data_IF_569746198373
#
_entry.id   IF_569746198373
#
_cell.length_a   1.000
_cell.length_b   1.000
_cell.length_c   1.000
_cell.angle_alpha   90.00
_cell.angle_beta   90.00
_cell.angle_gamma   90.00
#
_symmetry.space_group_name_H-M   'P 1'
#
loop_
_entity.id
_entity.type
_entity.pdbx_description
1 polymer ?
#
# COMPACT_ATOMS: atom_id res chain seq x y z
N UNK A 1 -3.35 29.39 -20.70
CA UNK A 1 -2.65 28.76 -19.71
C UNK A 1 -1.50 28.07 -20.06
N UNK A 2 -0.14 27.89 -20.39
CA UNK A 2 0.45 27.14 -20.81
C UNK A 2 0.84 26.33 -19.61
N UNK A 3 1.25 24.74 -19.73
CA UNK A 3 1.82 24.11 -18.41
C UNK A 3 2.93 24.13 -18.36
N UNK A 4 3.32 24.35 -17.27
CA UNK A 4 5.18 24.41 -16.84
C UNK A 4 5.96 23.14 -17.42
N UNK A 5 6.91 23.55 -18.20
CA UNK A 5 8.20 22.15 -19.05
C UNK A 5 8.22 21.48 -17.34
N UNK A 6 8.02 20.41 -17.36
CA UNK A 6 8.31 19.63 -17.20
C UNK A 6 9.68 19.05 -17.16
N UNK A 7 10.91 19.08 -16.93
CA UNK A 7 12.14 18.59 -17.41
C UNK A 7 12.61 17.03 -17.23
N UNK A 8 13.13 16.47 -18.69
CA UNK A 8 12.82 15.24 -18.40
C UNK A 8 13.96 14.89 -17.18
N UNK A 9 13.56 13.67 -16.14
CA UNK A 9 13.87 13.21 -15.36
C UNK A 9 15.04 12.29 -16.01
N UNK A 10 16.24 12.39 -16.40
CA UNK A 10 17.29 11.94 -16.47
C UNK A 10 17.94 10.99 -15.40
N UNK A 11 17.58 9.69 -15.93
CA UNK A 11 18.19 8.16 -14.77
C UNK A 11 19.71 8.36 -15.44
N UNK A 12 20.60 8.75 -14.58
CA UNK A 12 21.85 8.23 -14.73
C UNK A 12 21.84 6.42 -14.33
N UNK A 13 22.17 6.37 -15.16
CA UNK A 13 22.77 4.53 -14.71
C UNK A 13 23.62 4.22 -15.04
N UNK A 14 24.05 4.56 -13.32
CA UNK A 14 25.56 4.44 -12.90
C UNK A 14 25.18 2.54 -12.17
N UNK A 15 25.92 1.17 -13.35
CA UNK A 15 26.52 0.49 -12.93
C UNK A 15 26.60 0.27 -11.47
N UNK A 16 25.88 -1.48 -11.56
CA UNK A 16 26.50 -2.06 -10.47
C UNK A 16 25.67 -2.44 -9.12
N UNK A 17 24.22 -2.56 -9.03
CA UNK A 17 24.26 -2.88 -7.71
C UNK A 17 23.96 -4.70 -8.01
N UNK A 18 24.75 -5.41 -7.79
CA UNK A 18 24.65 -6.88 -7.75
C UNK A 18 23.10 -7.16 -7.36
N UNK A 19 22.61 -7.53 -8.06
CA UNK A 19 21.26 -8.21 -7.52
C UNK A 19 21.36 -9.10 -6.45
N UNK A 20 21.39 -8.95 -5.31
CA UNK A 20 21.48 -9.77 -4.01
C UNK A 20 20.10 -11.13 -4.44
N UNK A 21 20.66 -11.88 -4.44
CA UNK A 21 19.67 -13.34 -4.81
C UNK A 21 19.08 -13.55 -3.62
N UNK A 22 18.00 -13.94 -3.75
CA UNK A 22 17.26 -14.59 -2.44
C UNK A 22 17.12 -14.65 -0.87
N UNK A 23 16.06 -13.60 -1.04
CA UNK A 23 14.88 -13.77 0.53
C UNK A 23 13.33 -14.21 -0.02
N UNK A 24 13.88 -14.86 -1.56
CA UNK A 24 12.59 -15.34 -1.90
C UNK A 24 11.66 -16.29 -0.79
N UNK A 25 10.95 -16.32 -0.18
CA UNK A 25 9.85 -17.42 0.70
C UNK A 25 9.31 -17.92 -0.24
N UNK A 26 9.97 -19.31 -0.24
CA UNK A 26 8.52 -20.35 -1.27
C UNK A 26 7.58 -19.96 -1.65
N UNK A 27 6.94 -20.08 -2.26
CA UNK A 27 5.59 -19.92 -2.22
C UNK A 27 4.61 -20.20 -1.46
N UNK A 28 4.75 -21.68 -1.00
CA UNK A 28 4.11 -22.50 0.02
C UNK A 28 4.74 -22.01 1.53
N UNK A 29 5.33 -21.28 1.80
CA UNK A 29 5.66 -20.17 2.80
C UNK A 29 5.06 -18.78 3.09
N UNK A 30 4.26 -18.19 1.45
CA UNK A 30 4.12 -17.04 1.82
C UNK A 30 2.78 -16.95 2.44
N UNK A 31 2.57 -16.48 2.96
CA UNK A 31 1.01 -15.96 4.22
C UNK A 31 0.28 -15.34 3.56
N UNK A 32 -0.17 -15.03 2.09
CA UNK A 32 -0.43 -14.31 1.09
C UNK A 32 -0.88 -15.04 0.07
N UNK A 33 -0.19 -16.60 -0.32
CA UNK A 33 -0.21 -17.22 -1.42
C UNK A 33 -1.15 -18.64 -0.49
N UNK A 34 -1.24 -18.80 1.03
CA UNK A 34 -2.35 -19.36 1.89
C UNK A 34 -2.66 -18.44 2.73
N UNK A 35 -3.59 -18.14 2.33
CA UNK A 35 -4.79 -17.15 3.31
C UNK A 35 -5.82 -17.95 4.07
N UNK A 36 -6.15 -17.85 5.52
CA UNK A 36 -7.05 -18.38 5.94
C UNK A 36 -8.15 -17.99 5.72
N UNK A 37 -9.00 -18.49 5.29
CA UNK A 37 -10.62 -17.71 4.68
C UNK A 37 -11.07 -17.35 5.68
N UNK A 38 -11.41 -17.54 6.83
CA UNK A 38 -12.24 -16.93 8.17
C UNK A 38 -11.52 -15.23 7.86
N UNK A 39 -9.96 -15.11 7.03
CA UNK A 39 -9.99 -13.87 7.07
C UNK A 39 -9.83 -12.71 6.23
N UNK A 40 -10.54 -13.58 5.06
CA UNK A 40 -11.50 -12.91 3.45
C UNK A 40 -12.35 -12.40 4.27
N UNK A 41 -12.40 -11.07 3.97
CA UNK A 41 -13.48 -10.00 3.64
C UNK A 41 -14.23 -9.68 2.35
N UNK A 42 -13.46 -10.04 1.38
CA UNK A 42 -13.96 -9.57 -0.05
C UNK A 42 -13.02 -10.58 -1.05
N UNK A 43 -13.56 -10.71 -2.09
CA UNK A 43 -12.46 -10.86 -3.52
C UNK A 43 -13.14 -11.04 -4.86
N UNK A 44 -11.82 -10.84 -5.58
CA UNK A 44 -12.45 -10.70 -7.01
C UNK A 44 -11.86 -11.82 -7.70
N UNK A 45 -11.56 -11.49 -9.28
CA UNK A 45 -11.22 -12.63 -10.37
C UNK A 45 -9.46 -12.49 -9.88
N UNK A 46 -9.42 -11.44 -9.42
CA UNK A 46 -7.45 -11.33 -9.21
C UNK A 46 -6.79 -11.13 -7.91
N UNK A 47 -7.62 -10.49 -7.40
CA UNK A 47 -7.24 -9.75 -5.97
C UNK A 47 -7.98 -10.69 -4.52
N UNK A 48 -7.68 -10.36 -3.34
CA UNK A 48 -8.28 -10.64 -1.95
C UNK A 48 -8.31 -9.71 -1.20
N UNK A 49 -9.01 -9.55 -0.83
CA UNK A 49 -9.01 -8.64 0.80
C UNK A 49 -9.30 -9.58 1.96
N UNK A 50 -8.51 -9.11 3.17
CA UNK A 50 -8.61 -9.61 3.97
C UNK A 50 -8.06 -8.71 5.47
N UNK A 51 -8.37 -9.01 6.68
CA UNK A 51 -7.95 -8.37 7.80
C UNK A 51 -6.56 -8.38 7.73
N UNK A 52 -5.79 -7.57 8.18
CA UNK A 52 -4.13 -7.37 8.31
C UNK A 52 -4.36 -8.57 9.92
N UNK A 53 -2.95 -9.10 10.23
CA UNK A 53 -2.65 -10.32 11.03
C UNK A 53 -2.00 -9.39 12.26
N UNK A 54 -1.84 -7.89 11.92
CA UNK A 54 -1.25 -6.82 12.74
C UNK A 54 -1.69 -5.49 12.80
N UNK A 55 -3.17 -4.91 12.97
CA UNK A 55 -3.62 -4.20 12.58
C UNK A 55 -3.33 -3.23 13.84
N UNK A 56 -3.09 -1.76 13.20
CA UNK A 56 -2.59 -0.65 13.26
C UNK A 56 -4.10 0.47 14.07
N UNK A 57 -5.25 0.01 13.40
CA UNK A 57 -6.43 0.54 13.65
C UNK A 57 -7.47 -0.45 13.51
N UNK A 58 -8.83 -0.15 14.22
CA UNK A 58 -10.01 -1.04 13.54
C UNK A 58 -10.42 -1.36 12.04
N UNK A 59 -9.97 -2.67 11.53
CA UNK A 59 -10.87 -2.40 10.42
C UNK A 59 -9.37 -2.30 9.34
N UNK A 60 -8.41 -2.48 9.89
CA UNK A 60 -7.20 -2.43 8.92
C UNK A 60 -6.81 -3.43 8.25
N UNK A 61 -7.27 -3.18 6.69
CA UNK A 61 -7.26 -4.00 6.01
C UNK A 61 -6.09 -3.84 4.46
N UNK A 62 -5.61 -5.46 4.20
CA UNK A 62 -4.95 -5.55 2.85
C UNK A 62 -5.80 -5.89 1.86
N UNK A 63 -5.41 -5.71 0.24
CA UNK A 63 -5.65 -5.83 -0.65
C UNK A 63 -4.30 -6.59 -1.49
N UNK A 64 -4.34 -7.82 -1.59
CA UNK A 64 -3.36 -8.40 -1.96
C UNK A 64 -3.95 -9.23 -3.22
N UNK A 65 -3.40 -9.17 -4.40
CA UNK A 65 -3.26 -9.73 -5.84
C UNK A 65 -3.37 -11.38 -5.30
N UNK A 66 -4.14 -12.53 -6.01
CA UNK A 66 -3.84 -13.93 -5.98
C UNK A 66 -2.72 -14.47 -6.85
N UNK A 67 -2.42 -13.89 -7.67
CA UNK A 67 -0.71 -14.07 -8.11
C UNK A 67 0.41 -13.58 -7.35
N UNK A 68 0.90 -14.52 -7.20
CA UNK A 68 2.24 -14.04 -6.40
C UNK A 68 3.36 -13.15 -7.07
N UNK A 69 3.33 -11.64 -6.64
CA UNK A 69 4.15 -10.56 -7.29
C UNK A 69 4.88 -10.27 -6.26
N UNK A 70 6.05 -9.41 -5.95
CA UNK A 70 6.72 -8.68 -5.24
C UNK A 70 6.19 -7.32 -5.49
N UNK A 71 5.67 -6.57 -6.35
CA UNK A 71 5.39 -5.52 -7.02
C UNK A 71 4.07 -5.89 -7.53
N UNK A 72 3.24 -4.85 -7.66
CA UNK A 72 1.95 -4.39 -7.82
C UNK A 72 2.13 -4.24 -9.33
N UNK A 73 3.23 -3.24 -9.83
CA UNK A 73 3.99 -2.98 -10.96
C UNK A 73 4.34 -3.68 -11.96
N UNK A 74 4.45 -5.01 -11.17
CA UNK A 74 4.93 -6.48 -12.25
C UNK A 74 3.53 -7.26 -12.88
N UNK A 75 2.40 -6.71 -11.99
CA UNK A 75 1.17 -7.36 -12.62
C UNK A 75 0.78 -6.95 -13.98
N UNK A 76 0.34 -7.55 -14.66
CA UNK A 76 -1.04 -6.88 -16.25
C UNK A 76 -1.74 -6.03 -15.77
N UNK A 77 -1.83 -5.27 -16.93
CA UNK A 77 -2.46 -3.96 -16.44
C UNK A 77 -3.96 -4.18 -16.06
N UNK A 78 -4.76 -5.54 -16.55
CA UNK A 78 -5.98 -5.82 -16.15
C UNK A 78 -6.49 -6.28 -14.94
N UNK A 79 -4.96 -7.05 -14.28
CA UNK A 79 -5.09 -7.37 -12.78
C UNK A 79 -4.71 -6.20 -12.25
N UNK A 80 -4.04 -5.41 -12.05
CA UNK A 80 -3.73 -4.27 -11.86
C UNK A 80 -5.12 -3.50 -11.30
N UNK A 81 -5.46 -2.90 -12.53
CA UNK A 81 -6.67 -2.53 -12.24
C UNK A 81 -7.77 -3.41 -11.35
N UNK A 82 -7.61 -4.48 -11.79
CA UNK A 82 -9.23 -5.37 -10.19
C UNK A 82 -8.58 -5.24 -9.13
N UNK A 83 -7.30 -5.26 -8.81
CA UNK A 83 -6.78 -4.95 -7.57
C UNK A 83 -7.04 -3.87 -7.18
N UNK A 84 -7.04 -2.54 -7.71
CA UNK A 84 -7.41 -1.12 -7.43
C UNK A 84 -9.36 -0.95 -7.29
N UNK A 85 -9.84 -1.48 -8.28
CA UNK A 85 -11.48 -2.11 -8.00
C UNK A 85 -11.87 -2.33 -6.71
N UNK A 86 -10.87 -3.54 -6.48
CA UNK A 86 -11.29 -4.49 -4.83
C UNK A 86 -10.84 -2.99 -3.91
N UNK A 87 -9.33 -2.54 -3.41
CA UNK A 87 -9.22 -1.38 -2.45
C UNK A 87 -10.32 -0.38 -2.91
N UNK A 88 -11.18 0.04 -4.16
CA UNK A 88 -12.36 1.10 -3.44
C UNK A 88 -13.00 0.56 -3.79
N UNK A 89 -13.82 -0.33 -3.41
CA UNK A 89 -14.69 -1.45 -2.55
C UNK A 89 -14.50 -1.20 -1.39
N UNK A 90 -13.10 -1.69 -1.37
CA UNK A 90 -13.32 -2.33 0.43
C UNK A 90 -13.04 -0.62 1.60
N UNK A 91 -12.13 0.10 0.54
CA UNK A 91 -12.21 1.84 1.32
C UNK A 91 -13.70 1.97 1.70
N UNK A 92 -14.80 2.06 0.17
CA UNK A 92 -16.29 2.18 0.28
C UNK A 92 -17.06 1.88 1.96
N UNK A 93 -17.02 0.32 1.72
CA UNK A 93 -17.07 -0.55 3.21
C UNK A 93 -16.67 -0.30 4.44
N UNK A 94 -15.39 0.37 4.33
CA UNK A 94 -14.70 0.95 5.53
C UNK A 94 -15.29 2.12 6.18
N UNK A 95 -15.83 3.29 5.22
CA UNK A 95 -16.68 4.20 5.41
C UNK A 95 -17.89 4.14 6.17
N UNK A 96 -18.51 3.10 5.18
CA UNK A 96 -20.16 2.70 5.88
C UNK A 96 -20.23 1.96 6.58
N UNK A 97 -19.62 0.80 6.99
CA UNK A 97 -19.58 0.32 8.09
C UNK A 97 -19.06 -0.02 9.29
N UNK A 98 -17.93 0.78 8.88
CA UNK A 98 -16.96 1.32 10.33
C UNK A 98 -17.33 2.89 10.86
N UNK A 99 -17.90 3.55 10.00
CA UNK A 99 -18.29 5.04 9.80
C UNK A 99 -16.40 5.64 10.62
N UNK A 100 -15.75 5.37 9.58
CA UNK A 100 -14.41 5.74 9.78
C UNK A 100 -14.75 7.32 8.54
N UNK A 101 -13.79 7.71 9.68
CA UNK A 101 -14.10 9.55 9.13
C UNK A 101 -13.07 9.94 7.72
N UNK A 102 -12.34 8.70 7.45
CA UNK A 102 -10.96 8.74 6.26
C UNK A 102 -10.34 7.56 6.00
N UNK A 103 -9.23 7.40 5.47
CA UNK A 103 -8.86 5.74 5.10
C UNK A 103 -7.03 6.26 4.54
N UNK A 104 -6.08 5.90 4.92
CA UNK A 104 -4.75 5.98 4.35
C UNK A 104 -5.05 4.92 3.57
N UNK A 105 -4.47 4.78 2.43
CA UNK A 105 -4.46 3.86 1.23
C UNK A 105 -2.40 4.38 1.25
N UNK A 106 -1.79 2.66 1.06
CA UNK A 106 -0.35 2.80 0.95
C UNK A 106 -0.01 1.21 0.47
N UNK A 107 1.25 1.77 -0.20
CA UNK A 107 1.89 0.38 -0.78
C UNK A 107 3.29 0.40 -0.65
N UNK A 108 3.64 -0.61 -0.08
CA UNK A 108 5.32 -0.42 0.12
C UNK A 108 5.84 -1.46 -0.32
N UNK A 109 7.08 -0.53 -2.05
CA UNK A 109 7.26 -1.57 -2.81
C UNK A 109 8.64 -1.36 -2.67
N UNK A 110 9.25 -2.93 -2.16
CA UNK A 110 10.83 -2.84 -2.21
C UNK A 110 10.73 -2.87 -0.57
N UNK A 111 12.02 -3.43 -0.25
CA UNK A 111 12.61 -3.75 1.12
C UNK A 111 12.91 -1.97 2.08
N UNK A 112 13.56 -1.42 1.04
CA UNK A 112 13.79 0.29 1.67
C UNK A 112 12.47 0.85 1.34
N UNK A 113 11.35 0.67 1.04
CA UNK A 113 10.06 1.30 1.62
C UNK A 113 9.57 0.65 2.25
N UNK A 114 9.91 -0.59 3.30
CA UNK A 114 9.28 -0.93 3.95
C UNK A 114 8.56 -2.48 3.97
N UNK A 115 8.70 -2.80 2.67
CA UNK A 115 8.03 -4.42 2.53
C UNK A 115 8.82 -5.42 3.30
N UNK A 116 7.99 -5.98 3.97
CA UNK A 116 8.69 -7.28 4.26
C UNK A 116 8.19 -8.40 4.18
N UNK A 117 6.49 -8.55 3.45
CA UNK A 117 6.44 -9.43 2.79
C UNK A 117 6.14 -9.38 1.38
N UNK A 118 7.05 -10.55 0.73
CA UNK A 118 7.69 -10.65 -0.51
C UNK A 118 6.69 -11.22 -1.56
N UNK A 119 5.30 -10.53 -1.30
CA UNK A 119 4.26 -10.55 -2.15
C UNK A 119 3.35 -8.95 -1.89
N UNK A 120 3.26 -8.78 -3.39
CA UNK A 120 2.82 -7.39 -3.24
C UNK A 120 1.55 -7.16 -2.51
N UNK A 121 0.73 -6.14 -2.12
CA UNK A 121 0.08 -5.93 -1.17
C UNK A 121 -0.51 -3.91 -0.68
N UNK A 122 -1.70 -4.07 -0.95
CA UNK A 122 -1.91 -2.52 -0.25
C UNK A 122 -2.55 -2.82 0.69
N UNK A 123 -1.97 -1.78 1.52
CA UNK A 123 -2.83 -1.08 3.15
C UNK A 123 -3.60 -0.41 3.12
N UNK A 124 -4.72 -0.57 3.53
CA UNK A 124 -5.94 0.51 4.07
C UNK A 124 -6.29 0.42 5.29
N UNK A 125 -6.01 1.41 5.72
CA UNK A 125 -5.90 1.92 7.26
C UNK A 125 -7.46 3.48 7.74
N UNK A 126 -8.31 2.43 7.86
CA UNK A 126 -9.03 3.51 8.53
C UNK A 126 -9.18 4.35 9.62
N UNK A 127 -9.22 5.48 9.93
CA UNK A 127 -8.69 6.49 10.35
C UNK A 127 -10.21 7.34 10.97
N UNK A 128 -10.01 7.77 12.17
CA UNK A 128 -11.12 9.01 13.15
C UNK A 128 -10.46 9.86 12.90
N UNK A 129 -11.63 10.97 13.51
CA UNK A 129 -10.66 11.93 14.32
C UNK A 129 -10.79 12.37 15.31
N UNK A 130 -8.88 12.51 15.66
CA UNK A 130 -8.60 12.57 17.20
C UNK A 130 -8.04 11.16 17.42
N UNK A 131 -8.25 10.29 16.08
CA UNK A 131 -7.03 8.97 16.34
C UNK A 131 -5.72 9.30 16.85
N UNK A 132 -5.11 10.42 15.98
CA UNK A 132 -3.90 11.13 16.09
C UNK A 132 -3.96 12.36 16.89
N UNK A 133 -2.41 13.05 17.07
CA UNK A 133 -3.04 14.48 17.87
C UNK A 133 -2.67 15.42 15.96
N UNK A 134 -2.20 15.13 15.39
CA UNK A 134 -1.95 15.44 14.18
C UNK A 134 -1.75 14.50 12.93
N UNK A 135 -2.96 14.82 12.66
CA UNK A 135 -2.93 13.83 11.09
C UNK A 135 -2.36 14.11 10.00
N UNK A 136 -2.05 14.96 9.65
CA UNK A 136 -1.44 16.27 8.78
C UNK A 136 -0.17 15.49 7.91
N UNK A 137 -0.19 15.22 6.93
CA UNK A 137 0.70 14.59 6.00
C UNK A 137 1.01 13.36 5.57
N UNK A 138 -0.10 12.53 6.95
CA UNK A 138 -0.17 11.37 6.24
C UNK A 138 1.00 10.38 5.83
N UNK A 139 1.03 9.84 4.83
CA UNK A 139 1.84 9.17 4.22
C UNK A 139 3.20 9.62 4.27
N UNK A 140 3.01 10.42 4.09
CA UNK A 140 4.71 11.47 4.52
C UNK A 140 5.53 11.49 5.95
N UNK A 141 4.79 10.73 6.82
CA UNK A 141 5.45 10.17 8.20
C UNK A 141 6.20 9.07 7.89
N UNK A 142 6.55 7.95 7.06
CA UNK A 142 7.18 7.59 6.76
C UNK A 142 8.80 7.62 6.51
N UNK A 143 8.93 9.30 6.45
CA UNK A 143 10.17 10.41 6.69
C UNK A 143 9.92 11.62 7.88
N UNK A 144 10.17 11.17 8.99
CA UNK A 144 9.78 12.15 10.16
C UNK A 144 9.73 13.29 9.95
N UNK A 145 11.31 13.61 9.37
CA UNK A 145 12.24 14.95 9.56
C UNK A 145 11.25 15.50 8.59
N UNK A 146 10.96 15.28 7.30
CA UNK A 146 10.48 16.03 6.24
C UNK A 146 8.76 15.70 6.01
N UNK A 147 8.08 15.16 7.19
CA UNK A 147 6.24 15.10 7.30
C UNK A 147 6.12 16.73 7.26
N UNK A 148 6.14 17.91 8.40
CA UNK A 148 6.21 18.79 8.29
C UNK A 148 6.42 20.00 7.49
N UNK A 149 5.86 19.98 6.14
CA UNK A 149 6.21 20.64 5.34
C UNK A 149 5.01 22.18 5.57
N UNK A 150 3.90 22.32 6.52
CA UNK A 150 3.00 23.58 6.59
C UNK A 150 3.86 24.10 7.87
N UNK A 151 4.85 24.09 8.13
CA UNK A 151 5.77 24.88 9.36
C UNK A 151 6.03 26.00 8.66
N UNK A 152 6.80 25.53 7.16
CA UNK A 152 7.58 26.61 6.02
C UNK A 152 6.38 27.58 5.95
N UNK A 153 4.97 27.26 5.92
CA UNK A 153 4.31 28.18 5.57
C UNK A 153 3.43 29.02 6.39
N UNK A 154 3.62 29.54 7.54
CA UNK A 154 3.41 29.78 8.61
C UNK A 154 4.34 31.36 8.87
N UNK A 155 5.77 31.31 8.03
CA UNK A 155 6.64 32.51 8.06
C UNK A 155 5.90 33.25 7.38
#
# INVERSE_FOLDING_TARGET
MSLPNLRPITFNLHTGIQRGDNLGMAENQCPFCNIDESRILLKNDFAVALNDGFPVAEGHALVVPQRHVRSLFDLPDAELADVWKLVSHVRRTLLDNLKADGVNVGVNDGIAAGQTVMHAHVHLIPRRIGDTADPRGGIRWIIPEKARYWDEYQS
#
